data_IF_191781025217
#
_entry.id   IF_191781025217
#
_cell.length_a   1.000
_cell.length_b   1.000
_cell.length_c   1.000
_cell.angle_alpha   90.00
_cell.angle_beta   90.00
_cell.angle_gamma   90.00
#
_symmetry.space_group_name_H-M   'P 1'
#
loop_
_entity.id
_entity.type
_entity.pdbx_description
1 polymer ?
#
# COMPACT_ATOMS: atom_id res chain seq x y z
N UNK A 1 13.15 -19.66 -11.54
CA UNK A 1 11.37 -19.42 -11.15
C UNK A 1 11.59 -20.29 -9.48
N UNK A 2 11.50 -19.16 -8.82
CA UNK A 2 11.52 -19.86 -7.41
C UNK A 2 10.30 -20.41 -6.24
N UNK A 3 10.65 -21.75 -6.53
CA UNK A 3 9.73 -22.45 -5.95
C UNK A 3 8.98 -21.93 -4.55
N UNK A 4 7.82 -21.93 -4.09
CA UNK A 4 7.28 -21.30 -3.16
C UNK A 4 7.32 -22.49 -2.31
N UNK A 5 8.17 -21.84 -1.30
CA UNK A 5 7.92 -23.27 0.10
C UNK A 5 6.59 -23.36 1.00
N UNK A 6 6.52 -24.58 0.95
CA UNK A 6 5.46 -25.32 1.67
C UNK A 6 4.93 -24.61 3.16
N UNK A 7 3.71 -23.99 3.20
CA UNK A 7 3.34 -23.54 4.60
C UNK A 7 3.65 -22.11 4.69
N UNK A 8 3.85 -21.26 3.85
CA UNK A 8 3.83 -19.55 3.95
C UNK A 8 2.50 -19.18 3.26
N UNK A 9 2.15 -18.18 4.45
CA UNK A 9 1.12 -17.44 4.30
C UNK A 9 1.40 -16.17 3.95
N UNK A 10 1.84 -15.70 2.96
CA UNK A 10 2.19 -14.08 2.33
C UNK A 10 1.06 -13.41 2.79
N UNK A 11 1.43 -12.02 3.10
CA UNK A 11 1.16 -11.19 2.80
C UNK A 11 1.06 -10.22 2.26
N UNK A 12 0.20 -9.41 1.48
CA UNK A 12 0.40 -8.11 0.07
C UNK A 12 0.14 -7.25 1.09
N UNK A 13 0.70 -6.37 0.95
CA UNK A 13 0.91 -4.97 1.48
C UNK A 13 -0.38 -3.58 0.39
N UNK A 14 -0.86 -3.22 1.47
CA UNK A 14 -2.12 -2.15 0.57
C UNK A 14 -2.01 -1.07 1.00
N UNK A 15 -0.88 -0.21 -0.38
CA UNK A 15 -0.77 1.33 -0.27
C UNK A 15 -1.48 2.27 0.37
N UNK A 16 -2.08 1.71 1.56
CA UNK A 16 -2.97 2.91 2.55
C UNK A 16 -1.99 3.43 3.66
N UNK A 17 -1.46 4.52 4.41
CA UNK A 17 -1.12 4.46 5.27
C UNK A 17 -1.60 5.92 5.96
N UNK A 18 -0.77 6.10 6.97
CA UNK A 18 -1.79 6.97 8.30
C UNK A 18 0.02 7.76 8.50
N UNK A 19 0.34 9.06 8.39
CA UNK A 19 1.15 9.52 9.21
C UNK A 19 0.56 10.44 9.80
N UNK A 20 1.92 10.64 10.53
CA UNK A 20 1.60 12.01 11.73
C UNK A 20 2.66 12.88 11.15
N UNK A 21 1.85 14.44 11.28
CA UNK A 21 2.24 15.71 10.12
C UNK A 21 3.76 15.95 10.80
N UNK A 22 4.16 15.67 11.39
CA UNK A 22 5.57 16.25 11.80
C UNK A 22 6.42 15.24 10.96
N UNK A 23 6.25 13.98 11.52
CA UNK A 23 6.90 12.90 10.40
C UNK A 23 6.92 12.88 8.75
N UNK A 24 5.34 13.36 8.48
CA UNK A 24 5.35 13.38 6.91
C UNK A 24 6.15 14.68 5.96
N UNK A 25 6.22 15.62 6.91
CA UNK A 25 7.25 16.80 6.96
C UNK A 25 8.18 16.60 6.63
N UNK A 26 8.64 15.93 7.54
CA UNK A 26 10.38 15.50 7.95
C UNK A 26 10.44 14.71 6.63
N UNK A 27 9.67 13.10 6.82
CA UNK A 27 10.12 12.21 5.40
C UNK A 27 9.96 12.60 4.09
N UNK A 28 9.37 13.85 3.94
CA UNK A 28 9.98 14.16 2.15
C UNK A 28 10.65 15.14 1.55
N UNK A 29 11.76 15.31 2.82
CA UNK A 29 13.27 15.72 2.61
C UNK A 29 14.39 15.41 2.29
N UNK A 30 13.92 14.00 2.86
CA UNK A 30 14.99 12.96 2.94
C UNK A 30 14.95 13.07 1.33
N UNK A 31 16.38 11.96 1.32
CA UNK A 31 16.97 11.74 0.00
C UNK A 31 16.06 10.22 -0.58
N UNK A 32 15.79 10.11 -1.58
CA UNK A 32 15.65 8.52 -2.22
C UNK A 32 16.61 7.78 -1.43
N UNK A 33 16.31 6.80 -0.47
CA UNK A 33 17.43 5.53 -0.03
C UNK A 33 17.88 4.56 -1.11
N UNK A 34 18.75 4.04 -0.67
CA UNK A 34 19.36 2.61 -2.03
C UNK A 34 18.25 1.55 -1.62
N UNK A 35 18.01 1.17 -0.71
CA UNK A 35 16.74 0.10 -1.30
C UNK A 35 15.40 0.58 -1.64
N UNK A 36 15.20 1.88 -1.56
CA UNK A 36 14.12 2.70 -2.35
C UNK A 36 14.53 2.43 -3.99
N UNK A 37 15.26 2.85 -4.21
CA UNK A 37 15.76 2.93 -5.35
C UNK A 37 15.96 1.47 -6.21
N UNK A 38 16.47 0.56 -5.27
CA UNK A 38 16.54 -0.94 -5.67
C UNK A 38 14.97 -1.63 -6.05
N UNK A 39 14.44 -1.56 -5.37
CA UNK A 39 13.05 -1.95 -5.14
C UNK A 39 11.83 -0.84 -5.56
N UNK A 40 12.25 0.03 -6.03
CA UNK A 40 10.92 1.13 -6.25
C UNK A 40 9.56 1.15 -4.86
N UNK A 41 10.53 1.07 -4.23
CA UNK A 41 9.67 1.20 -2.57
C UNK A 41 9.79 2.16 -1.58
N UNK A 42 8.79 3.37 -1.60
CA UNK A 42 8.75 4.69 -1.07
C UNK A 42 9.13 4.11 0.41
N UNK A 43 8.59 3.19 1.39
CA UNK A 43 8.26 3.11 2.47
C UNK A 43 9.62 2.29 3.11
N UNK A 44 10.46 2.35 2.05
CA UNK A 44 11.92 1.36 2.45
C UNK A 44 12.93 2.83 3.43
N UNK A 45 12.44 4.30 2.21
CA UNK A 45 13.40 5.18 3.01
C UNK A 45 13.29 5.40 4.36
N UNK A 46 11.76 5.37 4.52
CA UNK A 46 11.56 5.49 6.49
C UNK A 46 11.98 4.06 7.28
N UNK A 47 12.20 3.02 6.90
CA UNK A 47 13.23 2.22 7.60
C UNK A 47 14.23 2.32 7.20
N UNK A 48 14.89 2.68 6.59
CA UNK A 48 16.29 3.25 6.08
C UNK A 48 17.02 4.48 7.27
N UNK A 49 15.96 5.42 7.47
CA UNK A 49 16.28 6.33 8.48
C UNK A 49 15.91 6.13 9.65
N UNK A 50 15.74 4.62 9.92
CA UNK A 50 15.35 4.30 11.63
C UNK A 50 14.16 4.56 12.14
N UNK A 51 13.07 4.86 11.16
CA UNK A 51 11.79 4.98 11.42
C UNK A 51 10.65 3.66 11.31
N UNK A 52 10.02 4.02 12.10
CA UNK A 52 9.06 2.48 12.54
C UNK A 52 7.46 2.39 12.21
N UNK A 53 6.93 1.01 11.09
CA UNK A 53 6.19 1.39 10.38
C UNK A 53 5.47 0.04 10.85
N UNK A 54 4.12 0.51 11.76
CA UNK A 54 3.33 -0.11 12.10
C UNK A 54 2.07 -0.64 11.14
N UNK A 55 2.05 -1.61 10.97
CA UNK A 55 1.48 -2.53 9.70
C UNK A 55 -0.20 -3.24 10.50
N UNK A 56 -1.34 -3.74 10.07
CA UNK A 56 -2.23 -4.22 10.57
C UNK A 56 -2.40 -4.91 9.46
N UNK A 57 -3.80 -5.97 9.82
CA UNK A 57 -4.29 -7.21 8.74
C UNK A 57 -5.48 -6.46 8.97
N UNK A 58 -6.15 -7.05 7.57
CA UNK A 58 -7.31 -6.33 7.25
C UNK A 58 -8.04 -7.54 5.92
N UNK A 59 -9.36 -7.68 6.05
CA UNK A 59 -9.80 -8.58 4.78
C UNK A 59 -10.33 -7.41 3.74
N UNK A 60 -10.23 -6.39 3.99
CA UNK A 60 -10.66 -5.83 3.00
C UNK A 60 -9.18 -5.33 1.45
N UNK A 61 -9.28 -5.53 0.46
CA UNK A 61 -8.49 -5.76 -0.61
C UNK A 61 -8.68 -4.87 -1.65
N UNK A 62 -9.05 -3.47 -1.28
CA UNK A 62 -8.88 -1.80 -1.84
C UNK A 62 -8.65 -1.98 -2.76
N UNK A 63 -9.86 -1.95 -4.05
CA UNK A 63 -9.64 -2.28 -5.79
C UNK A 63 -8.83 -1.13 -6.05
N UNK A 64 -7.87 -1.04 -6.49
CA UNK A 64 -7.98 0.14 -7.60
C UNK A 64 -8.60 0.54 -8.77
N UNK A 65 -8.97 1.37 -9.41
CA UNK A 65 -9.61 2.02 -10.58
C UNK A 65 -8.55 2.65 -11.32
N UNK A 66 -8.30 1.65 -12.06
CA UNK A 66 -6.95 2.09 -13.02
C UNK A 66 -7.21 2.30 -14.46
N UNK A 67 -8.79 1.50 -14.75
CA UNK A 67 -8.78 1.80 -16.56
C UNK A 67 -10.10 2.40 -16.37
N UNK A 68 -10.41 2.94 -17.75
CA UNK A 68 -12.26 3.04 -17.59
C UNK A 68 -13.16 2.20 -18.09
N UNK A 69 -12.75 0.98 -18.43
CA UNK A 69 -13.32 -0.48 -18.55
C UNK A 69 -13.81 -0.72 -17.43
N UNK A 70 -13.37 -0.22 -15.86
CA UNK A 70 -13.70 -0.55 -14.45
C UNK A 70 -14.57 0.54 -14.11
N UNK A 71 -15.57 1.39 -14.72
CA UNK A 71 -16.02 2.44 -14.11
C UNK A 71 -17.74 1.77 -14.57
N UNK A 72 -18.08 0.74 -15.05
CA UNK A 72 -19.52 0.08 -15.22
C UNK A 72 -19.50 -0.99 -13.66
N UNK A 73 -18.62 -1.41 -13.69
CA UNK A 73 -18.44 -2.28 -12.33
C UNK A 73 -18.55 -1.91 -11.21
N UNK A 74 -17.78 -0.36 -10.99
CA UNK A 74 -17.97 0.27 -9.82
C UNK A 74 -19.20 0.98 -9.97
N UNK A 75 -19.69 1.41 -10.72
CA UNK A 75 -21.30 2.11 -10.84
C UNK A 75 -22.04 1.00 -10.43
N UNK A 76 -22.38 0.00 -11.06
CA UNK A 76 -23.09 -1.15 -10.03
C UNK A 76 -23.15 -1.53 -9.04
N UNK A 77 -21.48 -1.42 -8.23
CA UNK A 77 -21.37 -1.98 -6.86
C UNK A 77 -21.68 -0.92 -6.09
N UNK A 78 -21.45 0.51 -6.46
CA UNK A 78 -21.99 1.83 -5.78
C UNK A 78 -23.80 1.57 -5.36
N UNK A 79 -24.86 1.41 -6.53
CA UNK A 79 -25.60 1.38 -6.87
C UNK A 79 -26.42 0.43 -5.66
N UNK A 80 -25.89 -0.77 -5.76
CA UNK A 80 -26.05 -1.73 -4.96
C UNK A 80 -25.83 -1.30 -3.48
N UNK A 81 -24.53 -0.90 -3.09
CA UNK A 81 -24.79 -0.49 -1.89
C UNK A 81 -25.09 0.50 -0.87
N UNK A 82 -25.86 1.42 -1.81
CA UNK A 82 -26.96 2.68 -1.91
C UNK A 82 -28.25 2.04 -1.58
N UNK A 83 -28.49 1.09 -1.17
CA UNK A 83 -29.77 0.75 -0.50
C UNK A 83 -29.88 1.48 1.00
N UNK A 84 -30.91 1.68 1.54
CA UNK A 84 -30.52 2.26 2.87
C UNK A 84 -30.63 1.04 4.13
#
# INVERSE_FOLDING_TARGET
MRTRPDGLSPLRHIGLYGYRRDFLNQFVTWAPSLLEQAEQLEQLRALEHGARIRVTLTEDHSIGLDTPEQVPELEALLAANSSP
#
